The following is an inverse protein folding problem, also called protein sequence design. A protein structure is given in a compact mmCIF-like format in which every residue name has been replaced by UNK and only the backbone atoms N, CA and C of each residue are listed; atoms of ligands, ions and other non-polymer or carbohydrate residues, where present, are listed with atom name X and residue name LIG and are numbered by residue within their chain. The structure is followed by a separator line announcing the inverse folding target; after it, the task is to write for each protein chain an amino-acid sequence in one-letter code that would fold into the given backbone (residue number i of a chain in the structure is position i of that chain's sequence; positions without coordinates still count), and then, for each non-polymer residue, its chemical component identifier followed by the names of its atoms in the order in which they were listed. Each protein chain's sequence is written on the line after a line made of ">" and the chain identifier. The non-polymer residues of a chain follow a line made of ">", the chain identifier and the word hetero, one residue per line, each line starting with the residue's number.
data_IF_214492981096
#
_entry.id   IF_214492981096
#
_cell.length_a   1.000
_cell.length_b   1.000
_cell.length_c   1.000
_cell.angle_alpha   90.00
_cell.angle_beta   90.00
_cell.angle_gamma   90.00
#
_symmetry.space_group_name_H-M   'P 1'
#
loop_
_entity.id
_entity.type
_entity.pdbx_description
1 polymer ?
#
# COMPACT_ATOMS: atom_id res chain seq x y z
N UNK A 1 -19.13 -2.19 1.12
CA UNK A 1 -17.92 -1.37 1.03
C UNK A 1 -17.78 -2.06 -0.58
N UNK A 2 -17.09 -0.81 -1.46
CA UNK A 2 -16.60 -0.95 -2.74
C UNK A 2 -14.95 -1.20 -2.15
N UNK A 3 -14.60 -1.82 -2.88
CA UNK A 3 -12.93 -1.88 -2.91
C UNK A 3 -12.69 -1.64 -4.52
N UNK A 4 -11.53 -0.50 -4.33
CA UNK A 4 -11.00 -0.26 -5.76
C UNK A 4 -9.57 0.03 -5.73
N UNK A 5 -8.91 -1.07 -6.92
CA UNK A 5 -7.67 -0.41 -7.07
C UNK A 5 -7.07 0.48 -8.00
N UNK A 6 -5.78 1.41 -7.78
CA UNK A 6 -5.74 2.27 -8.65
C UNK A 6 -4.34 2.02 -8.82
N UNK A 7 -3.95 2.28 -10.03
CA UNK A 7 -2.27 2.13 -10.48
C UNK A 7 -1.51 3.69 -10.77
N UNK A 8 -1.92 4.09 -10.41
CA UNK A 8 -1.49 5.87 -9.93
C UNK A 8 -2.55 6.88 -8.60
N UNK A 9 -1.72 7.74 -8.18
CA UNK A 9 -1.75 8.83 -6.94
C UNK A 9 -3.00 9.79 -8.16
N UNK A 10 -2.56 9.62 -8.91
CA UNK A 10 -3.42 10.91 -9.91
C UNK A 10 -4.84 10.51 -10.63
N UNK A 11 -5.41 9.24 -10.46
CA UNK A 11 -6.57 8.68 -10.22
C UNK A 11 -7.35 9.19 -9.09
N UNK A 12 -7.13 9.39 -8.21
CA UNK A 12 -7.81 10.05 -6.95
C UNK A 12 -7.56 11.95 -7.03
N UNK A 13 -8.45 12.47 -6.40
CA UNK A 13 -7.87 13.80 -6.58
C UNK A 13 -7.09 14.19 -4.78
N UNK A 14 -6.22 15.62 -5.24
CA UNK A 14 -6.04 15.59 -3.89
C UNK A 14 -7.32 15.58 -2.62
N UNK A 15 -8.44 16.79 -3.12
CA UNK A 15 -9.44 16.71 -2.16
C UNK A 15 -9.46 15.53 -1.32
N UNK A 16 -10.02 14.42 -2.24
CA UNK A 16 -10.60 13.10 -1.65
C UNK A 16 -9.07 12.61 -0.64
N UNK A 17 -8.16 12.52 -1.04
CA UNK A 17 -6.93 12.08 -0.51
C UNK A 17 -6.41 12.48 0.59
N UNK A 18 -6.70 14.15 0.73
CA UNK A 18 -6.39 14.74 2.26
C UNK A 18 -7.63 14.77 2.89
N UNK A 19 -9.23 14.65 2.56
CA UNK A 19 -10.05 14.37 3.22
C UNK A 19 -9.92 13.22 4.31
N UNK A 20 -8.66 12.27 3.79
CA UNK A 20 -8.71 10.86 4.58
C UNK A 20 -7.85 11.18 5.22
N UNK A 21 -6.90 11.74 5.20
CA UNK A 21 -5.72 11.88 5.88
C UNK A 21 -5.42 12.76 6.91
N UNK A 22 -6.40 12.17 8.20
CA UNK A 22 -6.29 13.12 9.49
C UNK A 22 -5.21 13.55 10.12
N UNK A 23 -3.92 12.78 9.31
CA UNK A 23 -2.50 12.84 10.07
C UNK A 23 -1.98 14.32 9.69
N UNK A 24 -1.08 14.81 10.15
CA UNK A 24 0.05 15.51 9.50
C UNK A 24 1.15 14.99 8.82
N UNK A 25 1.28 13.79 8.83
CA UNK A 25 2.25 12.61 8.88
C UNK A 25 2.65 13.21 7.14
N UNK A 26 4.00 13.93 7.33
CA UNK A 26 4.32 14.44 5.66
C UNK A 26 4.58 13.22 4.69
N UNK A 27 4.89 12.20 4.98
CA UNK A 27 5.24 10.66 3.73
C UNK A 27 4.08 10.31 3.11
N UNK A 28 2.71 10.76 3.60
CA UNK A 28 1.82 10.28 2.91
C UNK A 28 0.95 12.05 2.58
N UNK A 29 1.40 12.87 2.41
CA UNK A 29 0.85 13.79 1.48
C UNK A 29 0.47 13.54 0.38
N UNK A 30 -0.07 13.76 -0.26
CA UNK A 30 -0.65 13.35 -1.88
C UNK A 30 0.48 13.90 -2.69
N UNK A 31 1.00 15.47 -2.22
CA UNK A 31 2.27 16.20 -3.52
C UNK A 31 3.26 15.50 -3.12
N UNK A 32 3.21 14.74 -1.88
CA UNK A 32 4.63 13.49 -1.64
C UNK A 32 4.93 12.41 -2.35
N UNK A 33 3.53 11.72 -2.37
CA UNK A 33 3.58 10.80 -3.49
C UNK A 33 3.57 10.67 -5.03
N UNK A 34 2.46 11.95 -5.34
CA UNK A 34 2.46 12.38 -6.57
C UNK A 34 3.90 12.23 -7.17
N UNK A 35 4.94 13.45 -6.45
CA UNK A 35 6.10 13.69 -6.64
C UNK A 35 6.80 12.23 -6.58
N UNK A 36 6.85 10.83 -6.53
CA UNK A 36 7.34 10.00 -6.03
C UNK A 36 7.21 8.99 -7.56
N UNK A 37 6.13 9.03 -8.18
CA UNK A 37 5.36 8.57 -9.35
C UNK A 37 5.51 9.55 -10.69
N UNK A 38 5.50 10.90 -10.19
CA UNK A 38 5.52 11.70 -11.65
C UNK A 38 7.06 11.58 -11.96
N UNK A 39 8.09 11.82 -11.30
CA UNK A 39 9.11 11.40 -11.04
C UNK A 39 9.96 10.03 -11.65
N UNK A 40 9.54 9.38 -11.48
CA UNK A 40 9.39 7.96 -11.74
C UNK A 40 10.89 7.18 -10.99
N UNK A 41 10.76 8.22 -9.60
CA UNK A 41 11.39 7.08 -8.51
C UNK A 41 10.70 5.79 -8.14
N UNK A 42 8.99 6.36 -8.50
CA UNK A 42 8.19 5.03 -7.82
C UNK A 42 7.77 4.70 -9.18
N UNK A 43 8.32 3.86 -10.21
CA UNK A 43 8.04 3.07 -11.10
C UNK A 43 8.65 1.46 -11.55
N UNK A 44 7.56 0.74 -12.17
CA UNK A 44 8.17 -0.76 -12.21
C UNK A 44 9.43 -0.68 -12.90
N UNK A 45 10.39 -0.19 -13.17
CA UNK A 45 11.80 0.01 -13.83
C UNK A 45 12.70 0.19 -12.59
N UNK A 46 12.06 0.43 -11.29
CA UNK A 46 12.38 1.00 -10.15
C UNK A 46 12.17 -0.46 -9.22
N UNK A 47 11.38 -1.32 -9.67
CA UNK A 47 10.80 -2.03 -8.64
C UNK A 47 9.31 -1.86 -8.02
N UNK A 48 8.95 -0.54 -8.11
CA UNK A 48 8.07 -0.25 -7.28
C UNK A 48 6.52 0.16 -8.23
N UNK A 49 5.62 -0.58 -8.31
CA UNK A 49 4.49 -0.39 -9.35
C UNK A 49 3.63 -0.50 -8.60
N UNK A 50 3.02 1.15 -8.46
CA UNK A 50 1.70 1.91 -7.40
C UNK A 50 0.39 0.95 -7.79
N UNK A 51 -0.37 0.39 -7.02
CA UNK A 51 -1.73 -0.21 -6.57
C UNK A 51 -2.19 0.22 -5.75
N UNK A 52 -2.84 1.47 -5.07
CA UNK A 52 -3.45 2.11 -3.90
C UNK A 52 -4.68 1.54 -4.04
N UNK A 53 -5.67 1.09 -2.37
CA UNK A 53 -6.39 0.11 -2.82
C UNK A 53 -7.61 1.48 -1.83
N UNK A 54 -8.52 1.85 -2.74
CA UNK A 54 -9.44 2.69 -2.19
C UNK A 54 -10.81 2.36 -1.79
N UNK A 55 -10.70 2.44 -0.21
CA UNK A 55 -12.41 1.68 0.02
C UNK A 55 -13.44 2.83 -0.22
N UNK A 56 -15.00 3.23 -0.53
CA UNK A 56 -15.89 3.68 -0.98
C UNK A 56 -16.89 2.90 -0.46
N UNK A 57 -18.45 4.05 0.46
CA UNK A 57 -19.36 3.26 0.15
C UNK A 57 -20.18 5.24 -0.14
N UNK A 58 -21.31 4.42 -1.00
CA UNK A 58 -22.43 5.92 -1.51
C UNK A 58 -21.49 7.04 -2.39
N UNK A 59 -20.29 6.74 -2.80
CA UNK A 59 -19.44 7.51 -3.34
C UNK A 59 -18.54 8.35 -2.74
N UNK A 60 -18.56 8.02 -1.21
CA UNK A 60 -17.70 8.40 0.00
C UNK A 60 -16.41 7.74 0.02
N UNK A 61 -14.99 8.38 0.15
CA UNK A 61 -13.95 7.34 0.31
C UNK A 61 -14.07 7.18 1.96
N UNK A 62 -13.58 5.88 2.82
CA UNK A 62 -13.82 5.03 3.34
C UNK A 62 -12.36 4.99 4.13
N UNK A 63 -11.55 4.35 3.22
CA UNK A 63 -10.03 4.71 3.30
C UNK A 63 -9.54 4.67 2.52
N UNK A 64 -8.19 4.37 2.09
CA UNK A 64 -6.91 4.62 1.57
C UNK A 64 -5.91 4.04 1.97
N UNK A 65 -5.61 3.05 1.39
CA UNK A 65 -4.27 2.25 1.59
C UNK A 65 -3.09 2.41 0.42
N UNK A 66 -1.91 3.04 0.35
CA UNK A 66 -0.57 3.12 -0.18
C UNK A 66 -0.37 2.12 -0.13
N UNK A 67 -0.56 1.34 -1.55
CA UNK A 67 -0.09 -0.15 -1.82
C UNK A 67 1.09 0.13 -3.12
N UNK A 68 2.05 -1.29 -3.16
CA UNK A 68 2.86 -1.29 -4.15
C UNK A 68 2.72 -2.45 -5.01
N UNK A 69 3.01 -2.88 -6.01
CA UNK A 69 3.71 -4.22 -6.43
C UNK A 69 5.38 -4.12 -6.59
N UNK A 70 5.92 -4.87 -5.46
CA UNK A 70 7.32 -5.10 -5.37
C UNK A 70 7.55 -6.48 -6.14
N UNK A 71 8.93 -6.32 -7.08
CA UNK A 71 9.31 -7.11 -7.41
C UNK A 71 11.05 -6.88 -7.37
N UNK A 72 11.77 -6.64 -5.97
CA UNK A 72 12.62 -6.86 -5.06
C UNK A 72 12.30 -6.02 -4.12
N UNK A 73 13.12 -6.13 -3.17
CA UNK A 73 13.69 -5.57 -1.83
C UNK A 73 13.98 -4.08 -1.69
N UNK A 74 14.47 -3.22 -2.87
CA UNK A 74 15.08 -2.50 -2.51
C UNK A 74 14.20 -1.32 -2.38
N UNK A 75 14.52 -0.28 -1.58
CA UNK A 75 13.80 0.97 -1.04
C UNK A 75 12.84 1.08 -0.22
N UNK A 76 12.67 -0.27 0.40
CA UNK A 76 11.91 -1.45 2.12
C UNK A 76 12.97 -0.40 3.02
N UNK A 77 13.92 -0.68 2.82
CA UNK A 77 14.37 -0.86 4.33
C UNK A 77 14.44 -1.90 5.21
N UNK A 78 13.43 -2.73 4.86
CA UNK A 78 13.83 -4.37 5.26
C UNK A 78 13.57 -5.06 4.31
N UNK A 79 15.09 -5.87 4.60
CA UNK A 79 15.86 -6.54 4.08
C UNK A 79 15.21 -8.00 4.36
N UNK A 80 14.52 -8.79 3.03
CA UNK A 80 14.00 -9.68 2.79
C UNK A 80 14.69 -10.79 2.53
N UNK A 81 15.96 -10.20 2.21
CA UNK A 81 16.33 -11.37 1.11
C UNK A 81 16.81 -13.01 1.10
N UNK A 82 16.67 -13.36 2.36
CA UNK A 82 16.80 -14.78 2.89
C UNK A 82 15.99 -15.88 2.66
N UNK A 83 14.58 -14.80 3.06
CA UNK A 83 13.28 -15.35 2.75
C UNK A 83 13.16 -15.49 1.25
N UNK A 84 13.33 -14.55 0.35
CA UNK A 84 13.40 -15.13 -1.28
C UNK A 84 14.50 -15.76 -1.56
N UNK A 85 15.07 -16.09 -1.34
CA UNK A 85 16.31 -17.08 -1.29
C UNK A 85 15.86 -18.31 -0.40
N UNK A 86 15.11 -18.50 0.50
CA UNK A 86 14.13 -19.92 0.78
C UNK A 86 13.18 -19.85 -0.06
N UNK A 87 12.00 -19.06 -0.51
CA UNK A 87 10.96 -19.28 -1.28
C UNK A 87 11.98 -19.88 -2.66
N UNK A 88 12.80 -19.42 -3.49
CA UNK A 88 13.69 -19.78 -4.44
C UNK A 88 14.48 -21.30 -4.41
N UNK A 89 14.71 -21.64 -3.18
CA UNK A 89 15.32 -23.12 -2.98
C UNK A 89 14.00 -24.27 -2.71
N UNK A 90 12.93 -23.75 -2.84
CA UNK A 90 11.74 -24.70 -2.79
C UNK A 90 11.09 -24.31 -3.82
N UNK A 91 11.30 -23.76 -4.97
CA UNK A 91 10.82 -23.68 -6.49
C UNK A 91 9.50 -22.81 -6.64
N UNK A 92 9.47 -21.84 -5.39
CA UNK A 92 8.58 -20.86 -5.27
C UNK A 92 8.77 -19.54 -5.35
N UNK A 93 8.23 -18.27 -5.79
CA UNK A 93 8.37 -16.78 -6.49
C UNK A 93 7.99 -16.60 -4.85
N UNK A 94 8.66 -15.64 -4.58
CA UNK A 94 8.83 -14.81 -3.53
C UNK A 94 8.21 -13.02 -4.21
N UNK A 95 8.43 -12.69 -5.04
CA UNK A 95 8.51 -11.72 -6.20
C UNK A 95 7.35 -12.59 -7.55
N UNK A 96 6.44 -11.37 -7.72
CA UNK A 96 6.11 -10.31 -7.11
C UNK A 96 5.12 -10.48 -5.21
N UNK A 97 5.24 -9.42 -4.95
CA UNK A 97 4.67 -8.82 -3.80
C UNK A 97 4.07 -8.17 -3.61
N UNK A 98 2.94 -7.79 -2.64
CA UNK A 98 2.67 -6.56 -2.38
C UNK A 98 2.90 -5.84 -0.68
N UNK A 99 3.12 -4.31 -1.29
CA UNK A 99 3.81 -4.03 -0.44
C UNK A 99 3.26 -2.52 0.22
N UNK A 100 2.65 -2.28 1.72
CA UNK A 100 2.53 -1.24 1.83
C UNK A 100 3.57 -0.32 3.27
N UNK A 101 3.70 0.93 1.91
CA UNK A 101 4.91 1.93 2.71
C UNK A 101 5.07 2.33 2.51
N UNK A 102 6.52 3.55 2.90
CA UNK A 102 6.53 4.81 2.01
C UNK A 102 7.74 4.43 1.12
N UNK A 103 7.83 4.70 0.31
CA UNK A 103 8.77 4.35 -0.96
C UNK A 103 9.39 4.94 -0.39
N UNK A 104 11.29 4.64 -0.15
CA UNK A 104 12.37 4.90 0.23
C UNK A 104 12.56 5.63 1.04
N UNK A 105 11.37 5.81 2.65
CA UNK A 105 11.26 6.34 4.23
C UNK A 105 10.84 5.02 5.14
N UNK A 106 12.43 5.36 5.89
CA UNK A 106 12.20 3.94 6.48
C UNK A 106 11.72 4.45 7.83
N UNK A 107 9.97 5.24 8.00
CA UNK A 107 9.68 6.38 8.75
C UNK A 107 8.27 5.02 9.19
N UNK A 108 8.00 5.12 10.63
CA UNK A 108 6.97 4.34 11.11
C UNK A 108 5.86 5.36 10.91
N UNK A 109 4.36 4.97 10.95
CA UNK A 109 3.51 6.04 10.19
C UNK A 109 2.20 5.09 10.35
N UNK A 110 1.19 5.71 9.90
CA UNK A 110 -0.04 5.06 9.51
C UNK A 110 0.21 4.13 7.98
N UNK A 111 -0.60 3.70 7.90
CA UNK A 111 -0.79 2.38 6.38
C UNK A 111 -1.97 2.47 5.93
N UNK A 112 -2.66 2.37 6.97
CA UNK A 112 -4.52 2.29 6.49
C UNK A 112 -4.60 3.89 7.28
N UNK A 113 -5.21 4.60 6.24
CA UNK A 113 -6.18 5.69 6.30
C UNK A 113 -7.47 5.70 6.61
N UNK A 114 -8.55 6.45 7.53
CA UNK A 114 -9.56 5.62 7.73
C UNK A 114 -10.21 7.45 8.19
N UNK A 115 -11.26 7.14 7.46
CA UNK A 115 -11.84 8.79 7.98
C UNK A 115 -12.82 8.81 8.97
N UNK A 116 -13.49 7.60 9.28
CA UNK A 116 -14.18 6.86 10.72
C UNK A 116 -13.78 6.11 11.04
N UNK A 117 -13.18 6.38 12.99
CA UNK A 117 -12.47 5.32 13.27
C UNK A 117 -13.26 4.28 14.09
N UNK A 118 -14.77 4.98 14.15
CA UNK A 118 -15.45 4.02 14.70
C UNK A 118 -15.97 2.84 13.89
N UNK A 119 -15.60 2.77 12.64
CA UNK A 119 -15.68 1.87 11.69
C UNK A 119 -14.62 0.94 11.13
N UNK A 120 -13.81 1.49 11.87
CA UNK A 120 -11.92 1.11 11.60
C UNK A 120 -11.94 -0.79 11.07
N UNK A 121 -12.52 -1.34 12.11
CA UNK A 121 -12.55 -2.88 12.13
C UNK A 121 -13.11 -3.26 10.90
N UNK A 122 -14.37 -2.61 10.95
CA UNK A 122 -15.15 -3.19 9.56
C UNK A 122 -14.50 -2.76 7.94
N UNK A 123 -13.66 -1.71 8.02
CA UNK A 123 -12.85 -1.57 6.97
C UNK A 123 -12.34 -2.06 6.90
N UNK A 124 -11.20 -2.24 7.99
CA UNK A 124 -9.98 -3.16 7.89
C UNK A 124 -10.60 -4.54 7.55
N UNK A 125 -11.59 -4.83 8.07
CA UNK A 125 -12.33 -6.61 7.92
C UNK A 125 -11.94 -6.52 5.96
N UNK A 126 -12.94 -5.65 5.53
CA UNK A 126 -13.14 -5.55 4.05
C UNK A 126 -11.74 -5.34 2.96
N UNK A 127 -10.59 -4.69 3.53
CA UNK A 127 -9.66 -4.49 2.64
C UNK A 127 -8.61 -5.69 3.08
N UNK A 128 -8.50 -6.42 3.68
CA UNK A 128 -8.57 -7.39 4.56
C UNK A 128 -8.95 -9.02 3.25
N UNK A 129 -9.90 -8.66 3.26
CA UNK A 129 -10.62 -9.52 2.38
C UNK A 129 -10.18 -9.58 0.73
N UNK A 130 -10.00 -8.23 0.26
CA UNK A 130 -9.89 -7.80 -0.54
C UNK A 130 -7.89 -7.25 -1.18
N UNK A 131 -7.45 -7.27 -0.09
CA UNK A 131 -5.98 -7.79 -0.06
C UNK A 131 -5.83 -9.59 -0.43
N UNK A 132 -6.57 -10.01 0.31
CA UNK A 132 -6.50 -11.81 0.01
C UNK A 132 -6.77 -12.03 -1.24
N UNK A 133 -7.92 -11.48 -2.38
CA UNK A 133 -8.80 -12.01 -2.96
C UNK A 133 -7.60 -11.48 -3.58
N UNK A 134 -7.39 -10.06 -4.42
CA UNK A 134 -6.21 -10.03 -5.10
C UNK A 134 -5.09 -10.89 -5.29
N UNK A 135 -4.35 -11.29 -4.13
CA UNK A 135 -2.88 -12.12 -3.90
C UNK A 135 -3.46 -13.47 -4.66
N UNK A 136 -4.32 -14.00 -4.16
CA UNK A 136 -4.96 -15.04 -4.76
C UNK A 136 -4.96 -15.24 -6.61
N UNK A 137 -5.74 -14.07 -6.86
CA UNK A 137 -6.24 -14.04 -8.48
C UNK A 137 -5.17 -13.43 -9.23
N UNK A 138 -3.88 -12.96 -8.64
CA UNK A 138 -2.89 -12.13 -9.35
C UNK A 138 -1.94 -13.05 -8.91
N UNK A 139 -1.36 -13.85 -8.65
CA UNK A 139 0.02 -15.00 -8.09
C UNK A 139 1.03 -13.71 -7.60
N UNK A 140 0.58 -13.07 -6.77
CA UNK A 140 1.34 -12.48 -5.65
C UNK A 140 1.92 -13.34 -4.39
N UNK A 141 3.18 -13.11 -3.67
CA UNK A 141 3.42 -14.30 -2.68
C UNK A 141 2.89 -13.94 -1.48
N UNK A 142 2.48 -12.68 -1.61
CA UNK A 142 2.09 -12.24 -0.07
C UNK A 142 2.10 -10.75 0.12
N UNK A 143 1.20 -9.96 0.83
CA UNK A 143 0.96 -8.75 1.69
C UNK A 143 2.04 -8.51 2.64
N UNK A 144 2.84 -7.49 2.58
CA UNK A 144 3.36 -6.85 3.82
C UNK A 144 3.32 -5.14 3.87
N UNK A 145 3.00 -5.26 5.46
CA UNK A 145 2.54 -3.96 5.82
C UNK A 145 3.80 -3.28 6.47
N UNK A 146 4.34 -2.54 6.26
CA UNK A 146 6.01 -2.19 6.56
C UNK A 146 5.96 -0.86 7.78
N UNK A 147 6.03 -0.72 8.88
CA UNK A 147 6.81 0.13 9.21
C UNK A 147 5.28 0.90 9.84
N UNK A 148 4.83 0.26 9.77
CA UNK A 148 3.40 0.36 10.26
C UNK A 148 3.22 1.12 12.00
N UNK A 149 2.12 1.98 12.09
CA UNK A 149 2.22 2.78 13.60
C UNK A 149 1.66 1.51 14.37
N UNK A 150 2.11 1.75 16.22
CA UNK A 150 1.74 1.34 17.07
C UNK A 150 0.36 1.18 16.92
N UNK A 151 -0.17 2.08 16.95
CA UNK A 151 -2.22 1.48 16.64
C UNK A 151 -2.77 0.94 15.70
N UNK A 152 -2.09 0.40 14.83
CA UNK A 152 -2.45 -0.29 13.56
C UNK A 152 -1.65 -2.13 14.02
N UNK A 153 -1.26 -2.43 14.92
CA UNK A 153 -0.69 -3.92 15.14
C UNK A 153 -1.31 -4.29 15.96
#
# INVERSE_FOLDING_TARGET
>A
MKIDFIDSIEKITKEDWEAVLSSKYPFLKYEFLKALEVTNCVSPEQGWTPLHLIASENKTIMAIMPLYIKTDSQGEFIFDWSWADAYYRNGLNYYPKLVSSIPFTPASGPRILITDETRSREVIQEISKALKQITEESDFSSVHILLASRDEI
#
